data_IF_414071711847
#
_entry.id   IF_414071711847
#
_cell.length_a   1.000
_cell.length_b   1.000
_cell.length_c   1.000
_cell.angle_alpha   90.00
_cell.angle_beta   90.00
_cell.angle_gamma   90.00
#
_symmetry.space_group_name_H-M   'P 1'
#
loop_
_entity.id
_entity.type
_entity.pdbx_description
1 polymer ?
#
# COMPACT_ATOMS: atom_id res chain seq x y z
N UNK A 1 -6.64 25.13 -6.08
CA UNK A 1 -7.59 24.92 -7.12
C UNK A 1 -8.39 23.61 -5.96
N UNK A 2 -9.65 23.50 -5.93
CA UNK A 2 -10.30 22.29 -5.32
C UNK A 2 -10.25 21.07 -6.16
N UNK A 3 -9.59 20.06 -5.89
CA UNK A 3 -9.55 18.80 -6.71
C UNK A 3 -10.84 18.25 -7.47
N UNK A 4 -11.70 18.65 -7.04
CA UNK A 4 -13.65 18.45 -7.36
C UNK A 4 -13.54 19.18 -8.73
N UNK A 5 -12.88 19.99 -9.47
CA UNK A 5 -13.06 20.64 -10.47
C UNK A 5 -11.87 19.88 -11.25
N UNK A 6 -10.97 19.63 -10.74
CA UNK A 6 -10.18 18.70 -12.15
C UNK A 6 -10.67 18.27 -13.81
N UNK A 7 -12.11 17.75 -13.20
CA UNK A 7 -12.40 16.96 -14.39
C UNK A 7 -13.21 18.20 -15.30
N UNK A 8 -13.11 18.93 -15.05
CA UNK A 8 -13.95 20.08 -16.10
C UNK A 8 -12.67 20.97 -17.04
N UNK A 9 -11.77 20.63 -16.65
CA UNK A 9 -10.58 21.10 -17.15
C UNK A 9 -10.10 20.63 -18.76
N UNK A 10 -9.43 21.40 -19.81
CA UNK A 10 -9.00 20.90 -20.81
C UNK A 10 -8.03 19.60 -20.37
N UNK A 11 -8.31 18.26 -21.24
CA UNK A 11 -6.98 17.48 -21.09
C UNK A 11 -5.72 17.30 -20.82
N UNK A 12 -5.01 18.38 -21.56
CA UNK A 12 -4.14 18.96 -21.13
C UNK A 12 -3.84 19.75 -19.47
N UNK A 13 -4.57 20.35 -19.29
CA UNK A 13 -4.25 20.86 -18.18
C UNK A 13 -4.22 19.55 -16.72
N UNK A 14 -5.27 18.86 -17.29
CA UNK A 14 -5.47 17.78 -16.30
C UNK A 14 -4.28 16.66 -16.03
N UNK A 15 -3.36 16.52 -17.84
CA UNK A 15 -2.41 15.62 -17.16
C UNK A 15 -1.01 16.98 -16.47
N UNK A 16 -1.06 17.71 -16.56
CA UNK A 16 0.47 19.01 -15.99
C UNK A 16 -0.25 18.72 -14.47
N UNK A 17 -1.58 18.90 -14.07
CA UNK A 17 -2.00 19.14 -12.63
C UNK A 17 -1.60 17.64 -11.73
N UNK A 18 -1.75 16.08 -12.57
CA UNK A 18 -1.54 14.78 -12.37
C UNK A 18 -0.18 14.18 -12.27
N UNK A 19 0.56 15.21 -13.75
CA UNK A 19 2.04 14.44 -13.62
C UNK A 19 2.59 15.68 -12.78
N UNK A 20 2.19 16.75 -11.70
CA UNK A 20 2.87 17.50 -10.95
C UNK A 20 3.11 16.99 -9.45
N UNK A 21 3.89 17.56 -8.49
CA UNK A 21 4.54 16.88 -6.95
C UNK A 21 3.11 17.06 -6.36
N UNK A 22 2.84 16.26 -5.75
CA UNK A 22 1.48 16.07 -4.68
C UNK A 22 1.66 16.60 -3.48
N UNK A 23 2.43 17.61 -3.14
CA UNK A 23 2.81 18.11 -2.22
C UNK A 23 3.49 19.44 -2.69
N UNK A 24 3.33 20.63 -2.62
CA UNK A 24 4.31 21.82 -3.11
C UNK A 24 5.52 21.77 -1.87
N UNK A 25 6.87 21.50 -2.53
CA UNK A 25 8.07 21.76 -1.97
C UNK A 25 8.30 22.95 -1.30
N UNK A 26 8.56 22.83 0.51
CA UNK A 26 8.69 23.94 1.31
C UNK A 26 10.67 24.30 0.92
N UNK A 27 10.27 25.48 0.29
CA UNK A 27 11.23 26.12 -0.06
C UNK A 27 12.08 25.61 -1.66
N UNK A 28 12.63 26.48 -2.04
CA UNK A 28 13.63 26.52 -3.88
C UNK A 28 13.93 24.93 -3.70
N UNK A 29 13.68 23.54 -3.19
CA UNK A 29 14.69 22.41 -3.06
C UNK A 29 13.79 22.40 -4.64
N UNK A 30 14.68 21.79 -5.82
CA UNK A 30 14.59 21.38 -6.43
C UNK A 30 13.92 19.65 -6.81
N UNK A 31 12.34 19.45 -6.75
CA UNK A 31 11.73 17.97 -6.59
C UNK A 31 12.00 17.48 -7.74
N UNK A 32 12.62 15.85 -7.46
CA UNK A 32 12.47 15.30 -8.73
C UNK A 32 11.64 14.24 -8.53
N UNK A 33 10.70 13.75 -9.71
CA UNK A 33 10.03 13.19 -10.03
C UNK A 33 10.62 11.80 -10.52
N UNK A 34 11.49 12.28 -11.17
CA UNK A 34 12.00 10.78 -12.17
C UNK A 34 12.84 9.87 -11.34
N UNK A 35 13.67 10.08 -10.60
CA UNK A 35 14.34 9.15 -9.71
C UNK A 35 14.19 9.56 -8.55
N UNK A 36 13.05 9.93 -7.78
CA UNK A 36 12.92 10.24 -6.18
C UNK A 36 14.41 9.28 -5.40
N UNK A 37 14.61 9.60 -4.70
CA UNK A 37 15.55 9.07 -3.47
C UNK A 37 14.62 7.93 -2.63
N UNK A 38 14.61 6.60 -3.58
CA UNK A 38 13.73 5.80 -2.80
C UNK A 38 14.23 4.82 -1.77
N UNK A 39 14.20 4.59 -0.74
CA UNK A 39 14.42 3.38 0.11
C UNK A 39 13.83 1.92 -0.01
N UNK A 40 13.02 2.02 -1.70
CA UNK A 40 12.40 0.56 -2.01
C UNK A 40 12.94 -0.56 -1.88
N UNK A 41 14.31 -0.90 -1.90
CA UNK A 41 14.91 -2.14 -1.63
C UNK A 41 15.36 -2.07 -0.14
N UNK A 42 15.14 -1.45 0.77
CA UNK A 42 15.05 -1.70 1.95
C UNK A 42 13.84 -2.30 2.45
N UNK A 43 12.60 -1.39 2.15
CA UNK A 43 11.50 -1.74 2.19
C UNK A 43 10.89 -2.97 1.84
N UNK A 44 11.56 -3.05 0.43
CA UNK A 44 11.22 -4.66 -0.13
C UNK A 44 11.72 -5.57 0.84
N UNK A 45 13.07 -5.44 1.34
CA UNK A 45 13.77 -6.53 2.06
C UNK A 45 13.03 -6.51 3.36
N UNK A 46 12.55 -5.68 3.88
CA UNK A 46 12.17 -5.63 5.75
C UNK A 46 10.32 -6.61 5.56
N UNK A 47 9.48 -6.31 4.22
CA UNK A 47 7.91 -6.97 3.99
C UNK A 47 8.66 -7.97 3.89
N UNK A 48 9.53 -8.63 2.81
CA UNK A 48 9.87 -9.93 2.33
C UNK A 48 9.97 -10.98 3.65
N UNK A 49 10.76 -10.45 4.55
CA UNK A 49 11.46 -11.24 5.98
C UNK A 49 10.33 -10.94 6.65
N UNK A 50 9.79 -10.11 7.09
CA UNK A 50 8.03 -10.17 8.06
C UNK A 50 7.39 -11.28 7.80
N UNK A 51 7.22 -10.85 5.93
CA UNK A 51 6.20 -12.13 5.52
C UNK A 51 6.68 -13.66 5.60
N UNK A 52 8.51 -13.60 5.27
CA UNK A 52 8.95 -14.82 5.40
C UNK A 52 8.10 -16.03 7.19
N UNK A 53 8.55 -14.77 8.06
CA UNK A 53 9.15 -15.20 9.35
C UNK A 53 7.31 -15.49 10.01
N UNK A 54 6.77 -14.70 9.54
CA UNK A 54 4.95 -15.03 9.54
C UNK A 54 4.34 -16.38 8.91
N UNK A 55 4.80 -16.90 7.46
CA UNK A 55 4.28 -18.03 7.33
C UNK A 55 4.80 -18.90 7.95
N UNK A 56 6.40 -18.96 8.11
CA UNK A 56 6.80 -20.33 9.37
C UNK A 56 5.99 -20.55 10.10
N UNK A 57 5.82 -19.46 11.02
CA UNK A 57 5.60 -19.35 12.32
C UNK A 57 3.79 -19.87 11.78
N UNK A 58 3.02 -19.40 10.64
CA UNK A 58 1.63 -20.07 10.37
C UNK A 58 1.77 -21.65 10.17
N UNK A 59 2.59 -21.79 9.71
CA UNK A 59 3.29 -23.07 9.05
C UNK A 59 3.86 -24.21 10.25
N UNK A 60 4.62 -23.92 11.20
CA UNK A 60 4.54 -24.37 12.35
C UNK A 60 3.36 -24.44 13.40
N UNK A 61 2.73 -23.75 13.28
CA UNK A 61 1.44 -23.62 14.43
C UNK A 61 0.02 -24.39 13.85
N UNK A 62 0.20 -24.79 12.28
CA UNK A 62 -0.46 -25.45 11.88
C UNK A 62 0.01 -26.86 11.79
N UNK A 63 1.13 -27.45 11.54
CA UNK A 63 1.47 -28.81 12.15
C UNK A 63 1.63 -29.08 13.36
N UNK A 64 1.77 -28.04 14.24
CA UNK A 64 1.27 -28.44 15.61
C UNK A 64 -0.22 -28.90 16.29
N UNK A 65 -1.23 -27.85 15.62
CA UNK A 65 -2.50 -28.14 15.90
C UNK A 65 -2.82 -29.63 15.13
N UNK A 66 -2.29 -30.07 13.98
CA UNK A 66 -3.11 -31.05 13.37
C UNK A 66 -2.47 -32.15 13.56
N UNK A 67 -1.03 -32.33 13.95
CA UNK A 67 -0.52 -33.31 14.64
C UNK A 67 -0.33 -34.21 15.98
N UNK A 68 -0.31 -32.77 16.44
CA UNK A 68 -0.29 -32.52 17.98
C UNK A 68 -1.13 -32.88 18.69
N UNK A 69 -2.04 -31.37 18.48
CA UNK A 69 -3.14 -31.12 19.20
C UNK A 69 -4.29 -31.59 18.76
N UNK A 70 -4.31 -31.95 17.49
CA UNK A 70 -5.84 -32.61 16.44
C UNK A 70 -6.74 -31.81 16.67
N UNK A 71 -6.73 -30.43 16.97
CA UNK A 71 -7.69 -29.70 17.04
C UNK A 71 -7.50 -27.99 16.51
N UNK A 72 -8.05 -27.73 15.02
CA UNK A 72 -7.93 -27.59 14.27
C UNK A 72 -8.66 -26.72 14.69
N UNK A 73 -8.55 -25.19 14.75
CA UNK A 73 -9.45 -23.74 15.07
C UNK A 73 -9.83 -23.00 14.01
N UNK A 74 -10.53 -23.18 13.07
CA UNK A 74 -10.21 -22.40 11.81
C UNK A 74 -10.41 -20.83 12.00
N UNK A 75 -10.54 -20.15 13.06
CA UNK A 75 -10.06 -18.87 13.34
C UNK A 75 -8.61 -18.74 13.16
N UNK A 76 -7.73 -19.51 13.30
CA UNK A 76 -6.14 -19.08 12.59
C UNK A 76 -5.74 -19.09 11.32
N UNK A 77 -6.87 -19.78 10.27
CA UNK A 77 -6.20 -19.94 9.32
C UNK A 77 -7.09 -18.77 8.33
N UNK A 78 -8.05 -18.47 9.05
CA UNK A 78 -8.59 -17.11 8.36
C UNK A 78 -7.87 -15.96 8.60
N UNK A 79 -7.56 -15.72 10.11
CA UNK A 79 -6.33 -14.44 10.41
C UNK A 79 -5.26 -14.86 9.39
N UNK A 80 -4.63 -16.04 9.19
CA UNK A 80 -3.46 -16.08 7.87
C UNK A 80 -4.02 -15.45 6.85
N UNK A 81 -5.06 -15.92 6.30
CA UNK A 81 -5.69 -16.13 4.85
C UNK A 81 -6.04 -14.43 4.45
N UNK A 82 -6.31 -13.63 5.92
CA UNK A 82 -6.71 -11.77 5.67
C UNK A 82 -5.64 -11.46 5.62
N UNK A 83 -4.15 -11.97 5.96
CA UNK A 83 -2.85 -11.18 5.77
C UNK A 83 -2.07 -11.33 4.69
N UNK A 84 -2.71 -12.28 3.41
CA UNK A 84 -2.78 -12.31 2.71
C UNK A 84 -2.70 -10.74 1.15
N UNK A 85 -4.04 -10.38 1.61
CA UNK A 85 -4.50 -9.13 1.06
C UNK A 85 -3.77 -7.57 1.51
N UNK A 86 -3.48 -7.97 2.82
CA UNK A 86 -2.46 -6.82 3.13
C UNK A 86 -1.38 -6.81 2.99
N UNK A 87 -0.71 -8.09 2.37
CA UNK A 87 0.69 -8.15 2.15
C UNK A 87 0.59 -7.64 0.62
N UNK A 88 -0.34 -7.61 0.21
CA UNK A 88 -0.13 -7.27 -1.51
C UNK A 88 -0.69 -5.97 -1.59
N UNK A 89 -1.50 -5.38 -0.80
CA UNK A 89 -1.55 -4.03 -0.68
C UNK A 89 0.13 -3.30 -0.20
N UNK A 90 0.62 -4.37 0.79
CA UNK A 90 2.14 -3.40 1.01
C UNK A 90 3.17 -3.12 -0.16
N UNK A 91 2.87 -4.15 -1.12
CA UNK A 91 3.81 -4.38 -2.00
C UNK A 91 2.76 -3.24 -3.38
N UNK A 92 1.69 -3.21 -3.65
CA UNK A 92 0.89 -2.07 -4.62
C UNK A 92 1.79 -0.94 -4.10
N UNK A 93 1.61 -0.77 -2.63
CA UNK A 93 2.16 1.00 -2.49
C UNK A 93 4.15 0.80 -2.60
N UNK A 94 4.60 -0.08 -2.62
CA UNK A 94 6.04 0.04 -2.62
C UNK A 94 6.14 0.06 -4.13
N UNK A 95 5.12 -0.38 -5.01
CA UNK A 95 5.28 0.14 -6.71
C UNK A 95 5.14 1.23 -7.15
N UNK A 96 4.12 1.94 -6.31
CA UNK A 96 3.77 3.44 -6.47
C UNK A 96 4.01 4.49 -6.33
N UNK A 97 4.67 5.03 -4.44
CA UNK A 97 4.31 5.86 -4.32
C UNK A 97 5.92 5.76 -3.84
N UNK A 98 6.76 4.83 -3.63
CA UNK A 98 7.66 4.14 -2.79
C UNK A 98 7.49 4.57 -1.66
N UNK A 99 8.82 3.71 -0.71
CA UNK A 99 9.23 4.08 0.46
C UNK A 99 10.07 5.09 0.53
N UNK A 100 9.71 6.01 1.78
CA UNK A 100 10.94 6.44 2.47
C UNK A 100 10.88 8.17 1.41
N UNK A 101 10.14 8.30 0.15
CA UNK A 101 10.11 8.95 -0.66
C UNK A 101 9.10 10.64 0.01
N UNK A 102 9.38 11.60 -0.17
CA UNK A 102 8.75 12.82 0.24
C UNK A 102 7.73 13.24 -0.35
N UNK A 103 6.46 13.72 -0.02
CA UNK A 103 5.69 13.84 -0.99
C UNK A 103 5.52 14.90 -1.93
N UNK A 104 6.51 15.57 -2.05
CA UNK A 104 6.40 16.93 -3.10
C UNK A 104 7.54 15.65 -4.11
N UNK A 105 7.96 14.31 -3.71
CA UNK A 105 9.07 13.94 -5.09
C UNK A 105 8.27 12.78 -5.22
N UNK A 106 6.64 12.94 -5.08
CA UNK A 106 5.72 11.99 -5.50
C UNK A 106 4.95 12.62 -6.61
N UNK A 107 4.10 12.07 -8.05
CA UNK A 107 3.18 12.22 -8.77
C UNK A 107 1.62 12.70 -7.75
N UNK A 108 1.07 13.17 -7.95
CA UNK A 108 -0.18 13.29 -7.78
C UNK A 108 -0.73 11.94 -8.67
N UNK A 109 -0.97 11.61 -9.61
CA UNK A 109 -1.34 10.33 -10.32
C UNK A 109 -1.26 9.07 -9.16
N UNK A 110 0.37 9.06 -9.00
CA UNK A 110 0.59 7.87 -8.22
C UNK A 110 0.39 8.20 -6.72
N UNK A 111 0.00 9.52 -6.04
CA UNK A 111 -0.54 9.29 -5.02
C UNK A 111 -2.17 9.11 -5.02
N UNK A 112 -2.76 9.26 -5.78
CA UNK A 112 -4.23 9.17 -6.05
C UNK A 112 -4.41 7.71 -6.66
N UNK A 113 -3.67 6.82 -7.06
CA UNK A 113 -3.66 5.17 -7.24
C UNK A 113 -3.68 4.47 -5.96
N UNK A 114 -2.79 5.30 -4.82
CA UNK A 114 -2.67 4.44 -3.63
C UNK A 114 -3.83 4.86 -2.65
N UNK A 115 -4.24 6.48 -2.47
CA UNK A 115 -5.52 6.45 -1.87
C UNK A 115 -6.45 6.19 -2.41
N UNK A 116 -7.14 5.62 -3.57
CA UNK A 116 -7.84 4.69 -4.22
C UNK A 116 -8.08 3.63 -3.73
N UNK A 117 -6.88 2.76 -3.58
CA UNK A 117 -6.54 1.36 -3.39
C UNK A 117 -6.65 1.43 -1.61
N UNK A 118 -6.31 2.69 -0.99
CA UNK A 118 -6.23 2.58 0.83
C UNK A 118 -7.85 2.32 0.88
N UNK A 119 -8.81 3.58 0.27
CA UNK A 119 -10.03 3.76 0.67
C UNK A 119 -11.07 2.65 0.46
N UNK A 120 -10.74 1.95 -0.76
CA UNK A 120 -11.53 0.71 -0.96
C UNK A 120 -11.18 -0.80 -0.18
N UNK A 121 -10.39 -0.69 0.33
CA UNK A 121 -10.07 -1.61 1.48
C UNK A 121 -10.48 -1.13 2.70
N UNK A 122 -10.37 -0.18 3.37
CA UNK A 122 -11.55 0.54 4.26
C UNK A 122 -12.82 0.24 4.35
N UNK A 123 -13.47 0.55 3.11
CA UNK A 123 -14.77 0.30 2.68
C UNK A 123 -15.55 -1.06 2.71
N UNK A 124 -14.09 -2.03 2.09
CA UNK A 124 -14.50 -3.76 1.97
C UNK A 124 -14.66 -3.98 3.59
N UNK A 125 -13.76 -3.65 4.97
CA UNK A 125 -13.89 -3.38 5.87
C UNK A 125 -15.11 -2.95 6.87
N UNK A 126 -15.78 -1.65 6.48
CA UNK A 126 -17.04 -1.64 6.50
C UNK A 126 -18.05 -2.46 6.42
N UNK A 127 -17.88 -3.13 5.09
CA UNK A 127 -19.36 -4.25 4.89
C UNK A 127 -19.19 -4.85 5.47
N UNK A 128 -18.15 -5.52 5.61
CA UNK A 128 -18.38 -6.89 6.64
C UNK A 128 -18.38 -6.86 8.18
N UNK A 129 -18.32 -5.44 8.81
CA UNK A 129 -18.67 -5.18 10.17
C UNK A 129 -20.02 -5.02 10.45
N UNK A 130 -20.72 -5.10 9.68
CA UNK A 130 -22.18 -4.56 9.63
C UNK A 130 -23.45 -5.81 9.34
N UNK A 131 -22.96 -6.80 9.58
CA UNK A 131 -24.04 -8.21 9.56
C UNK A 131 -23.53 -9.20 10.57
#
# INVERSE_FOLDING_TARGET
MSLDQLHLLPPENQTAILEGPALKPPSDLLYNLDDPPNGNGVAFAAITICVTVATLAAILRAYSKILVTRNVVLEDYIAFALTIPLVYCGYRLLHGVGFFVHQWNVRVKDLAEVLWVSFKYSDLDSTNTGA
#
